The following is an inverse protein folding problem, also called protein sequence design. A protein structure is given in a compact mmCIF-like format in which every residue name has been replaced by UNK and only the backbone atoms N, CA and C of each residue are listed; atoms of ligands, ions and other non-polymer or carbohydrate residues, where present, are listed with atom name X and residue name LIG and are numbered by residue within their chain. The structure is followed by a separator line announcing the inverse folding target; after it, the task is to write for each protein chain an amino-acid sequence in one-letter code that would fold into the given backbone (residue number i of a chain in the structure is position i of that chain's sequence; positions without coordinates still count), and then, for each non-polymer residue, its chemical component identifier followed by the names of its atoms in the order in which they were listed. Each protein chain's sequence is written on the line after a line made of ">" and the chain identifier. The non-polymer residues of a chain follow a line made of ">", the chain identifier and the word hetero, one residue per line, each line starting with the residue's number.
data_IF_339703915722
#
_entry.id   IF_339703915722
#
_cell.length_a   1.000
_cell.length_b   1.000
_cell.length_c   1.000
_cell.angle_alpha   90.00
_cell.angle_beta   90.00
_cell.angle_gamma   90.00
#
_symmetry.space_group_name_H-M   'P 1'
#
loop_
_entity.id
_entity.type
_entity.pdbx_description
1 polymer ?
#
# COMPACT_ATOMS: atom_id res chain seq x y z
N UNK A 1 15.01 -25.07 -48.63
CA UNK A 1 14.45 -26.21 -48.84
C UNK A 1 13.95 -27.28 -47.94
N UNK A 2 12.79 -26.56 -47.64
CA UNK A 2 12.06 -27.43 -46.36
C UNK A 2 12.54 -29.31 -46.51
N UNK A 3 12.20 -29.75 -45.51
CA UNK A 3 12.27 -31.38 -45.53
C UNK A 3 10.90 -31.43 -44.57
N UNK A 4 10.09 -32.05 -45.02
CA UNK A 4 8.75 -32.95 -44.60
C UNK A 4 9.15 -34.04 -43.41
N UNK A 5 8.21 -33.86 -42.88
CA UNK A 5 7.54 -35.09 -42.41
C UNK A 5 6.52 -35.11 -41.27
N UNK A 6 5.71 -35.71 -41.59
CA UNK A 6 4.06 -35.98 -40.81
C UNK A 6 3.73 -36.88 -40.03
N UNK A 7 2.75 -36.09 -39.08
CA UNK A 7 2.02 -37.04 -37.71
C UNK A 7 1.83 -38.61 -37.31
N UNK A 8 2.38 -38.71 -36.28
CA UNK A 8 1.38 -40.26 -36.14
C UNK A 8 0.42 -40.02 -35.10
N UNK A 9 -0.69 -40.61 -34.80
CA UNK A 9 -1.38 -40.50 -33.16
C UNK A 9 -1.78 -41.45 -32.94
N UNK A 10 -1.86 -41.38 -31.51
CA UNK A 10 -2.10 -42.01 -30.35
C UNK A 10 -1.86 -43.98 -30.34
N UNK A 11 -2.88 -44.08 -29.41
CA UNK A 11 -2.90 -43.86 -28.21
C UNK A 11 -2.72 -44.72 -26.84
N UNK A 12 -2.75 -44.68 -25.50
CA UNK A 12 -3.22 -45.60 -24.63
C UNK A 12 -3.16 -44.96 -23.32
N UNK A 13 -4.74 -44.41 -22.71
CA UNK A 13 -5.23 -44.93 -21.43
C UNK A 13 -4.56 -45.21 -20.45
N UNK A 14 -4.39 -44.64 -19.55
CA UNK A 14 -3.93 -45.65 -17.71
C UNK A 14 -4.76 -44.73 -16.58
N UNK A 15 -5.99 -45.11 -16.23
CA UNK A 15 -6.24 -44.46 -14.89
C UNK A 15 -5.37 -44.42 -13.97
N UNK A 16 -4.66 -43.81 -13.21
CA UNK A 16 -4.99 -43.06 -11.97
C UNK A 16 -5.61 -42.19 -11.12
N UNK A 17 -6.93 -42.23 -11.32
CA UNK A 17 -7.91 -41.23 -9.71
C UNK A 17 -6.63 -41.19 -8.89
N UNK A 18 -5.86 -40.40 -8.67
CA UNK A 18 -5.34 -39.98 -7.44
C UNK A 18 -6.18 -39.46 -6.72
N UNK A 19 -6.76 -39.95 -5.55
CA UNK A 19 -7.75 -39.22 -4.43
C UNK A 19 -6.71 -38.45 -3.70
N UNK A 20 -6.18 -37.24 -3.86
CA UNK A 20 -5.49 -37.01 -3.14
C UNK A 20 -7.13 -35.56 -2.37
N UNK A 21 -6.54 -36.87 -0.96
CA UNK A 21 -7.61 -36.58 0.17
C UNK A 21 -6.46 -35.14 0.71
N UNK A 22 -6.46 -33.80 0.12
CA UNK A 22 -5.90 -33.28 0.76
C UNK A 22 -6.82 -32.63 2.19
N UNK A 23 -6.81 -32.93 3.22
CA UNK A 23 -7.28 -32.72 4.79
C UNK A 23 -6.93 -31.08 4.48
N UNK A 24 -7.70 -30.53 3.75
CA UNK A 24 -7.93 -28.72 3.96
C UNK A 24 -7.92 -28.85 6.07
N UNK A 25 -7.32 -28.70 6.44
CA UNK A 25 -6.77 -28.09 8.06
C UNK A 25 -7.74 -26.49 7.37
N UNK A 26 -8.89 -26.99 8.22
CA UNK A 26 -9.79 -25.22 8.47
C UNK A 26 -8.61 -24.03 8.71
N UNK A 27 -8.09 -23.08 7.81
CA UNK A 27 -7.25 -22.06 8.16
C UNK A 27 -8.50 -21.04 9.02
N UNK A 28 -7.96 -21.48 9.97
CA UNK A 28 -8.83 -20.68 10.97
C UNK A 28 -8.19 -18.96 10.47
N UNK A 29 -8.86 -18.23 9.67
CA UNK A 29 -8.62 -17.06 9.51
C UNK A 29 -8.08 -16.18 10.59
N UNK A 30 -7.00 -15.81 10.22
CA UNK A 30 -6.37 -15.32 11.48
C UNK A 30 -7.23 -14.08 10.68
N UNK A 31 -8.09 -12.97 11.23
CA UNK A 31 -8.56 -12.04 11.10
C UNK A 31 -7.57 -10.84 11.63
N UNK A 32 -6.34 -10.92 10.99
CA UNK A 32 -6.35 -9.47 10.95
C UNK A 32 -7.27 -8.67 10.68
N UNK A 33 -7.26 -8.26 11.83
CA UNK A 33 -7.74 -6.80 11.70
C UNK A 33 -6.75 -5.98 11.47
N UNK A 34 -6.89 -5.54 10.20
CA UNK A 34 -5.92 -4.18 9.39
C UNK A 34 -6.62 -3.67 9.81
N UNK A 35 -6.47 -3.18 11.00
CA UNK A 35 -6.66 -1.25 11.39
C UNK A 35 -6.07 -0.94 10.75
N UNK A 36 -6.99 -0.11 9.77
CA UNK A 36 -6.39 0.48 8.53
C UNK A 36 -5.77 1.30 9.09
N UNK A 37 -4.61 2.05 9.74
CA UNK A 37 -4.53 2.95 10.43
C UNK A 37 -4.18 4.30 9.43
N UNK A 38 -5.14 5.10 9.59
CA UNK A 38 -5.86 6.14 8.90
C UNK A 38 -4.11 7.34 9.12
N UNK A 39 -3.44 7.07 7.72
CA UNK A 39 -2.30 8.03 7.98
C UNK A 39 -2.67 9.15 8.95
N UNK A 40 -0.72 9.10 9.48
CA UNK A 40 -1.07 9.84 10.76
C UNK A 40 -0.84 10.92 10.23
N UNK A 41 -1.33 12.52 10.66
CA UNK A 41 -1.65 14.09 10.17
C UNK A 41 -0.04 14.60 10.66
N UNK A 42 0.92 15.05 9.58
CA UNK A 42 2.21 15.89 10.03
C UNK A 42 1.94 17.21 9.62
N UNK A 43 3.00 18.22 10.00
CA UNK A 43 3.28 19.30 9.55
C UNK A 43 4.82 18.94 9.12
N UNK A 44 5.19 19.43 8.12
CA UNK A 44 6.66 19.48 7.52
C UNK A 44 7.03 21.15 7.46
N UNK A 45 8.53 21.13 8.10
CA UNK A 45 8.97 21.92 8.12
C UNK A 45 10.06 22.39 7.52
N UNK A 46 10.30 23.13 6.50
CA UNK A 46 11.83 23.30 5.50
C UNK A 46 12.01 24.30 4.67
N UNK A 47 12.87 25.14 4.75
CA UNK A 47 13.33 26.15 3.87
C UNK A 47 13.43 26.08 2.06
N UNK A 48 13.71 24.44 1.74
CA UNK A 48 14.04 24.08 0.54
C UNK A 48 12.45 23.24 -0.05
N UNK A 49 12.23 23.71 -0.57
CA UNK A 49 10.65 22.96 -1.36
C UNK A 49 10.76 21.65 -2.35
N UNK A 50 12.09 21.84 -2.80
CA UNK A 50 12.50 20.38 -3.65
C UNK A 50 12.91 19.31 -2.44
N UNK A 51 13.61 19.46 -1.10
CA UNK A 51 13.24 18.69 -0.10
C UNK A 51 12.09 18.86 0.57
N UNK A 52 11.37 19.40 0.23
CA UNK A 52 10.19 19.09 1.39
C UNK A 52 9.32 17.86 0.26
N UNK A 53 8.92 17.87 -0.74
CA UNK A 53 8.46 17.27 -1.98
C UNK A 53 8.95 15.74 -1.39
N UNK A 54 10.20 15.88 -1.89
CA UNK A 54 11.25 14.58 -1.24
C UNK A 54 10.87 13.78 -0.34
N UNK A 55 10.66 14.44 0.50
CA UNK A 55 10.38 14.07 2.09
C UNK A 55 8.72 13.67 2.55
N UNK A 56 7.48 14.18 1.11
CA UNK A 56 6.96 14.05 1.43
C UNK A 56 6.36 12.61 0.67
N UNK A 57 6.97 12.65 -0.17
CA UNK A 57 6.76 10.98 -1.07
C UNK A 57 7.71 9.89 -0.22
N UNK A 58 8.62 10.27 0.24
CA UNK A 58 8.83 9.41 1.23
C UNK A 58 8.14 8.86 2.41
N UNK A 59 7.90 9.63 3.22
CA UNK A 59 6.50 9.23 4.11
C UNK A 59 5.17 8.78 4.61
N UNK A 60 4.96 8.73 2.90
CA UNK A 60 3.93 7.99 2.16
C UNK A 60 3.88 6.20 2.50
N UNK A 61 2.85 5.55 2.69
CA UNK A 61 1.36 5.92 2.50
C UNK A 61 0.88 6.32 4.44
N UNK A 62 2.22 5.70 5.09
CA UNK A 62 1.88 6.03 6.84
C UNK A 62 1.65 7.54 7.03
N UNK A 63 2.17 8.37 6.63
CA UNK A 63 1.88 9.86 7.20
C UNK A 63 0.74 10.37 5.84
N UNK A 64 0.31 11.48 6.62
CA UNK A 64 -0.24 12.85 5.61
C UNK A 64 0.39 13.44 5.67
N UNK A 65 1.23 14.54 4.98
CA UNK A 65 1.49 15.57 5.01
C UNK A 65 0.76 17.05 4.98
N UNK A 66 -0.12 17.88 5.82
CA UNK A 66 -1.26 18.55 5.73
C UNK A 66 -0.91 20.07 5.39
N UNK A 67 0.03 20.08 5.93
CA UNK A 67 0.73 21.63 5.82
C UNK A 67 2.82 21.56 5.55
N UNK A 68 2.80 22.52 5.00
CA UNK A 68 4.24 22.82 4.37
C UNK A 68 4.45 23.80 4.68
N UNK A 69 5.65 24.23 5.64
CA UNK A 69 6.18 25.39 6.49
C UNK A 69 7.23 26.16 6.00
N UNK A 70 8.01 27.00 5.18
CA UNK A 70 8.99 27.10 4.75
C UNK A 70 10.16 28.26 5.56
N UNK A 71 8.81 28.69 6.24
CA UNK A 71 10.17 29.92 7.25
C UNK A 71 9.35 29.31 8.70
N UNK A 72 10.90 29.45 9.58
CA UNK A 72 10.39 29.93 11.06
C UNK A 72 9.74 30.67 11.50
N UNK A 73 8.91 32.04 10.61
CA UNK A 73 8.49 32.89 11.09
C UNK A 73 6.92 32.85 10.42
N UNK A 74 7.02 31.81 9.53
CA UNK A 74 5.58 31.53 9.21
C UNK A 74 4.96 30.54 10.76
N UNK A 75 6.53 29.53 10.82
CA UNK A 75 6.20 28.63 11.41
C UNK A 75 5.38 29.30 12.95
N UNK A 76 6.11 30.20 13.50
CA UNK A 76 5.73 30.62 14.68
C UNK A 76 4.09 31.24 14.68
N UNK A 77 3.60 31.71 13.33
CA UNK A 77 2.12 31.72 12.95
C UNK A 77 1.29 30.97 13.20
N UNK A 78 1.35 30.16 12.12
CA UNK A 78 0.57 28.92 11.63
C UNK A 78 0.76 27.79 12.35
N UNK A 79 1.63 27.31 13.31
CA UNK A 79 1.76 25.91 13.53
C UNK A 79 0.65 26.12 15.13
N UNK A 80 0.49 27.41 15.97
CA UNK A 80 -0.15 27.47 17.05
C UNK A 80 -2.05 27.44 16.52
N UNK A 81 -1.75 28.33 15.16
CA UNK A 81 -2.91 27.91 14.88
C UNK A 81 -3.90 26.86 14.09
N UNK A 82 -2.60 25.77 13.69
CA UNK A 82 -3.18 24.87 13.27
C UNK A 82 -3.48 23.53 14.44
N UNK A 83 -2.30 23.65 15.63
CA UNK A 83 -2.79 23.12 16.70
C UNK A 83 -3.89 23.11 17.39
N UNK A 84 -4.52 24.27 17.45
CA UNK A 84 -5.48 24.71 18.34
C UNK A 84 -6.55 23.84 17.60
N UNK A 85 -6.74 23.61 16.77
CA UNK A 85 -8.05 22.71 15.82
C UNK A 85 -7.83 21.56 16.16
N UNK A 86 -8.63 20.56 16.16
CA UNK A 86 -9.16 18.94 15.80
C UNK A 86 -8.38 18.92 14.57
N UNK A 87 -8.01 18.31 14.46
CA UNK A 87 -7.56 17.58 12.93
C UNK A 87 -8.39 17.13 11.81
N UNK A 88 -8.89 17.93 10.59
CA UNK A 88 -10.88 17.48 10.51
C UNK A 88 -10.26 16.34 9.68
N UNK A 89 -10.30 15.30 9.84
CA UNK A 89 -10.57 14.07 9.24
C UNK A 89 -11.64 13.85 8.59
N UNK A 90 -11.83 13.87 7.36
CA UNK A 90 -13.08 13.86 6.44
C UNK A 90 -12.79 12.44 6.22
N UNK A 91 -13.59 11.96 7.36
CA UNK A 91 -14.51 10.56 7.20
C UNK A 91 -15.13 10.20 6.32
N UNK A 92 -14.62 9.69 5.18
CA UNK A 92 -15.27 9.80 3.78
C UNK A 92 -16.06 8.29 3.98
N UNK A 93 -17.65 8.61 4.23
CA UNK A 93 -18.88 8.26 4.23
C UNK A 93 -19.14 7.51 3.31
#
# INVERSE_FOLDING_TARGET
>A
MFKHRIPSAGPQLSSRILVRRSFLLPKRGLSTHTFKMSPIPIILCGRNPALAQSVQKNLMPEYDVTHIIPSPFDGAREIPLLLTKPPTVLANS
#
